data_IF_120374305484
#
_entry.id   IF_120374305484
#
_cell.length_a   1.000
_cell.length_b   1.000
_cell.length_c   1.000
_cell.angle_alpha   90.00
_cell.angle_beta   90.00
_cell.angle_gamma   90.00
#
_symmetry.space_group_name_H-M   'P 1'
#
loop_
_entity.id
_entity.type
_entity.pdbx_description
1 polymer ?
#
# COMPACT_ATOMS: atom_id res chain seq x y z
N UNK A 1 9.75 -10.53 16.42
CA UNK A 1 9.93 -11.10 14.78
C UNK A 1 9.30 -10.62 13.81
N UNK A 2 10.23 -10.34 12.57
CA UNK A 2 9.41 -9.85 11.31
C UNK A 2 9.28 -10.74 10.45
N UNK A 3 8.35 -10.84 10.19
CA UNK A 3 7.86 -12.12 8.95
C UNK A 3 7.10 -11.52 7.62
N UNK A 4 7.43 -12.65 6.29
CA UNK A 4 6.95 -11.79 5.15
C UNK A 4 6.56 -12.84 4.33
N UNK A 5 5.43 -12.96 3.57
CA UNK A 5 4.88 -14.70 2.61
C UNK A 5 4.63 -13.82 1.32
N UNK A 6 4.89 -14.96 0.25
CA UNK A 6 4.55 -14.35 -0.94
C UNK A 6 3.09 -14.97 -1.42
N UNK A 7 2.21 -14.56 -2.00
CA UNK A 7 1.31 -14.21 -2.00
C UNK A 7 0.97 -14.34 -3.73
N UNK A 8 -0.10 -15.39 -4.33
CA UNK A 8 -0.59 -14.67 -5.72
C UNK A 8 -1.96 -14.77 -5.78
N UNK A 9 -2.75 -13.44 -6.29
CA UNK A 9 -4.20 -12.64 -6.30
C UNK A 9 -4.53 -14.42 -7.05
N UNK A 10 -4.54 -15.07 -7.85
CA UNK A 10 -5.07 -16.42 -8.55
C UNK A 10 -4.94 -17.63 -8.15
N UNK A 11 -3.58 -17.52 -6.65
CA UNK A 11 -3.65 -19.36 -6.10
C UNK A 11 -3.81 -19.34 -4.90
N UNK A 12 -4.22 -20.21 -4.14
CA UNK A 12 -4.31 -20.20 -2.63
C UNK A 12 -3.21 -20.45 -1.86
N UNK A 13 -1.78 -20.65 -2.57
CA UNK A 13 -1.02 -20.91 -2.25
C UNK A 13 0.17 -19.82 -1.37
N UNK A 14 0.43 -20.02 -0.64
CA UNK A 14 0.90 -19.38 0.61
C UNK A 14 2.57 -19.87 0.53
N UNK A 15 3.27 -18.76 0.51
CA UNK A 15 4.99 -19.57 0.69
C UNK A 15 5.53 -18.38 1.52
N UNK A 16 6.52 -19.12 2.91
CA UNK A 16 6.26 -18.15 4.11
C UNK A 16 8.00 -17.58 3.32
N UNK A 17 8.08 -16.72 3.59
CA UNK A 17 9.69 -16.20 3.97
C UNK A 17 10.47 -16.80 4.86
N UNK A 18 11.88 -16.67 5.07
CA UNK A 18 12.43 -16.82 5.98
C UNK A 18 12.15 -15.23 7.02
N UNK A 19 11.86 -15.79 8.43
CA UNK A 19 11.82 -14.05 9.19
C UNK A 19 12.98 -13.74 9.52
N UNK A 20 12.86 -12.04 10.12
CA UNK A 20 13.86 -11.30 10.29
C UNK A 20 13.56 -11.16 11.86
N UNK A 21 15.03 -11.29 12.62
CA UNK A 21 15.09 -11.40 14.09
C UNK A 21 14.67 -9.84 14.15
N UNK A 22 14.01 -9.78 15.31
CA UNK A 22 14.09 -8.08 15.79
C UNK A 22 14.98 -8.51 17.57
N UNK A 23 15.97 -7.83 17.21
CA UNK A 23 16.79 -7.83 18.34
C UNK A 23 16.50 -6.48 19.01
N UNK A 24 16.71 -6.73 20.95
CA UNK A 24 16.47 -5.03 21.49
C UNK A 24 17.86 -4.00 21.33
N UNK A 25 18.57 -4.66 20.68
CA UNK A 25 19.54 -3.83 20.16
C UNK A 25 19.08 -2.55 19.30
N UNK A 26 18.22 -3.16 18.24
CA UNK A 26 17.76 -2.72 16.91
C UNK A 26 16.92 -1.41 17.13
N UNK A 27 16.80 -1.08 18.48
CA UNK A 27 16.04 0.71 18.45
C UNK A 27 15.25 1.05 20.09
N UNK A 28 14.74 1.89 20.51
CA UNK A 28 14.05 2.32 21.97
C UNK A 28 13.04 1.82 21.99
N UNK A 29 12.50 1.73 21.16
CA UNK A 29 10.88 1.51 20.82
C UNK A 29 10.64 -0.09 19.57
N UNK A 30 9.72 -0.57 19.61
CA UNK A 30 8.81 -1.67 19.18
C UNK A 30 8.81 -1.20 17.21
N UNK A 31 8.51 -0.07 17.24
CA UNK A 31 8.22 0.18 15.57
C UNK A 31 9.96 0.77 14.98
N UNK A 32 10.31 1.17 15.72
CA UNK A 32 12.31 1.32 15.09
C UNK A 32 12.57 -0.19 15.23
N UNK A 33 12.49 -1.46 16.10
CA UNK A 33 13.10 -2.34 15.74
C UNK A 33 12.03 -2.82 14.82
N UNK A 34 10.93 -2.94 14.16
CA UNK A 34 10.13 -3.57 12.79
C UNK A 34 11.01 -2.97 11.45
N UNK A 35 11.44 -1.20 11.75
CA UNK A 35 11.55 -0.79 10.51
C UNK A 35 12.87 -1.35 10.63
N UNK A 36 13.60 -1.32 11.12
CA UNK A 36 15.14 -1.82 10.75
C UNK A 36 15.44 -3.40 10.23
N UNK A 37 14.03 -4.37 10.75
CA UNK A 37 13.99 -5.87 11.03
C UNK A 37 13.77 -5.80 9.39
N UNK A 38 12.84 -4.99 8.66
CA UNK A 38 12.09 -4.63 7.29
C UNK A 38 13.27 -4.15 6.55
N UNK A 39 14.46 -3.66 7.03
CA UNK A 39 15.06 -3.00 6.35
C UNK A 39 16.25 -3.90 5.75
N UNK A 40 16.58 -4.61 7.18
CA UNK A 40 17.33 -6.12 6.96
C UNK A 40 16.96 -7.21 5.92
N UNK A 41 15.68 -7.35 5.95
CA UNK A 41 14.56 -8.55 5.27
C UNK A 41 14.47 -8.05 3.73
N UNK A 42 14.08 -6.95 3.47
CA UNK A 42 14.57 -6.38 1.91
C UNK A 42 15.62 -6.38 1.71
N UNK A 43 16.70 -6.19 1.85
CA UNK A 43 18.27 -6.28 1.44
C UNK A 43 18.19 -7.14 1.21
N UNK A 44 18.13 -8.66 2.10
CA UNK A 44 18.32 -9.81 2.14
C UNK A 44 17.21 -10.26 0.84
N UNK A 45 16.17 -9.73 1.17
CA UNK A 45 15.28 -10.53 0.01
C UNK A 45 15.94 -10.16 -1.01
N UNK A 46 16.11 -9.04 -1.55
CA UNK A 46 16.55 -8.65 -3.17
C UNK A 46 18.06 -8.77 -3.35
N UNK A 47 18.95 -9.12 -2.46
CA UNK A 47 19.98 -10.13 -2.74
C UNK A 47 19.94 -11.89 -3.12
N UNK A 48 19.15 -11.94 -2.61
CA UNK A 48 18.53 -13.39 -2.89
C UNK A 48 17.63 -13.90 -4.19
N UNK A 49 16.91 -12.62 -4.40
CA UNK A 49 15.99 -12.97 -5.66
C UNK A 49 16.50 -11.67 -6.35
N UNK A 50 17.41 -11.08 -6.81
CA UNK A 50 17.48 -9.94 -7.65
C UNK A 50 16.69 -9.78 -8.94
N UNK A 51 15.95 -10.50 -9.52
CA UNK A 51 15.14 -10.52 -10.52
C UNK A 51 13.79 -10.51 -10.24
N UNK A 52 13.39 -11.00 -9.08
CA UNK A 52 11.65 -11.25 -8.73
C UNK A 52 11.04 -9.97 -8.95
N UNK A 53 10.06 -9.57 -10.04
CA UNK A 53 9.13 -8.82 -9.64
C UNK A 53 8.07 -9.15 -8.89
N UNK A 54 8.23 -8.20 -7.63
CA UNK A 54 7.33 -8.42 -6.44
C UNK A 54 6.53 -7.43 -6.22
N UNK A 55 5.62 -7.40 -5.64
CA UNK A 55 4.51 -5.64 -5.30
C UNK A 55 4.87 -6.10 -3.59
N UNK A 56 5.38 -5.41 -2.96
CA UNK A 56 5.34 -5.19 -1.67
C UNK A 56 3.85 -5.00 -0.88
N UNK A 57 3.27 -5.16 0.14
CA UNK A 57 1.94 -5.09 0.34
C UNK A 57 1.99 -4.87 2.09
N UNK A 58 2.19 -3.57 2.28
CA UNK A 58 2.47 -3.45 3.90
C UNK A 58 0.93 -2.38 4.54
N UNK A 59 0.77 -2.85 5.78
CA UNK A 59 0.03 -1.40 6.33
C UNK A 59 0.30 -0.27 6.12
N UNK A 60 -0.51 0.74 7.12
CA UNK A 60 -0.08 2.27 7.03
C UNK A 60 1.14 2.74 8.45
N UNK A 61 1.39 1.19 9.02
CA UNK A 61 2.45 1.73 9.84
C UNK A 61 3.59 2.16 8.93
N UNK A 62 3.89 1.28 7.73
CA UNK A 62 4.91 1.51 7.24
C UNK A 62 4.51 2.54 5.71
N UNK A 63 3.73 3.32 5.62
CA UNK A 63 3.53 4.37 5.05
C UNK A 63 3.93 5.71 5.27
N UNK A 64 5.83 5.41 5.25
CA UNK A 64 6.69 7.04 5.49
C UNK A 64 7.13 7.34 4.87
N UNK A 65 8.11 8.29 4.32
CA UNK A 65 8.80 8.91 2.99
C UNK A 65 10.04 8.06 3.02
N UNK A 66 10.59 7.61 4.59
CA UNK A 66 12.09 6.95 4.18
C UNK A 66 12.02 5.37 3.98
N UNK A 67 10.50 4.94 4.22
CA UNK A 67 10.38 3.85 4.09
C UNK A 67 10.19 3.26 2.32
N UNK A 68 9.33 4.38 1.91
CA UNK A 68 8.85 3.95 0.43
C UNK A 68 9.86 4.66 -0.68
N UNK A 69 11.10 5.64 0.04
CA UNK A 69 11.99 5.81 -0.66
C UNK A 69 13.07 4.23 -0.59
N UNK A 70 13.28 3.72 0.40
CA UNK A 70 14.20 2.30 0.53
C UNK A 70 13.23 1.49 -0.61
N UNK A 71 12.43 0.96 -0.46
CA UNK A 71 11.63 0.15 -1.76
C UNK A 71 11.74 0.29 -2.52
N UNK A 72 12.12 1.51 -3.36
CA UNK A 72 12.18 2.06 -4.67
C UNK A 72 13.60 1.70 -4.71
N UNK A 73 14.08 2.44 -3.91
CA UNK A 73 15.60 2.31 -3.98
C UNK A 73 16.16 0.67 -4.41
N UNK A 74 15.39 -0.27 -4.13
CA UNK A 74 15.40 -1.92 -4.24
C UNK A 74 14.78 -2.10 -5.52
N UNK A 75 14.10 -1.49 -6.43
CA UNK A 75 13.33 -1.76 -7.84
C UNK A 75 12.10 -2.20 -7.57
N UNK A 76 11.33 -2.30 -6.02
CA UNK A 76 10.36 -2.94 -6.04
C UNK A 76 8.96 -1.76 -5.88
N UNK A 77 8.27 -2.48 -6.52
CA UNK A 77 6.55 -2.02 -6.26
C UNK A 77 5.91 -2.44 -5.12
N UNK A 78 5.28 -1.23 -4.66
CA UNK A 78 4.40 -1.37 -2.87
C UNK A 78 2.84 -0.99 -3.29
N UNK A 79 2.29 -1.74 -2.15
CA UNK A 79 1.00 -1.04 -1.85
C UNK A 79 1.04 -1.07 -0.29
N UNK A 80 0.95 0.28 -0.19
CA UNK A 80 0.75 0.69 1.11
C UNK A 80 -0.18 1.50 1.90
N UNK A 81 -1.38 1.21 2.83
CA UNK A 81 -1.82 1.40 3.48
C UNK A 81 -2.19 2.70 3.95
N UNK A 82 -3.11 3.72 3.81
CA UNK A 82 -3.12 4.64 4.01
C UNK A 82 -4.32 5.19 4.88
N UNK A 83 -4.08 5.86 6.19
CA UNK A 83 -4.94 6.61 6.95
C UNK A 83 -5.36 7.83 6.87
N UNK A 84 -6.91 8.66 6.82
CA UNK A 84 -7.08 9.92 7.11
C UNK A 84 -6.41 10.61 7.96
N UNK A 85 -5.85 9.96 9.48
CA UNK A 85 -5.00 10.69 10.46
C UNK A 85 -3.79 10.91 10.15
N UNK A 86 -3.11 10.44 9.37
CA UNK A 86 -2.04 10.01 9.16
C UNK A 86 -1.40 10.56 7.86
N UNK A 87 -1.80 10.70 6.41
CA UNK A 87 -2.07 10.94 5.48
C UNK A 87 -3.35 12.58 5.66
N UNK A 88 -3.80 13.20 6.26
CA UNK A 88 -4.26 13.89 6.25
C UNK A 88 -4.09 15.18 4.50
N UNK A 89 -2.41 15.60 4.48
CA UNK A 89 -2.61 16.31 3.12
C UNK A 89 -2.67 15.40 1.98
N UNK A 90 -2.21 14.04 1.91
CA UNK A 90 -2.99 12.81 0.36
C UNK A 90 -4.74 13.08 0.26
N UNK A 91 -5.63 13.31 1.63
CA UNK A 91 -6.39 13.48 1.24
C UNK A 91 -7.11 14.90 0.80
N UNK A 92 -6.42 15.48 1.24
CA UNK A 92 -6.86 17.14 0.86
C UNK A 92 -6.55 17.58 -0.60
N UNK A 93 -5.74 16.76 -0.50
CA UNK A 93 -4.87 16.56 -2.44
C UNK A 93 -5.96 15.95 -3.59
N UNK A 94 -6.83 14.74 -2.84
CA UNK A 94 -7.18 14.52 -3.51
C UNK A 94 -9.26 14.65 -3.46
N UNK A 95 -8.98 15.42 -2.43
CA UNK A 95 -10.09 16.55 -2.73
C UNK A 95 -10.36 17.76 -3.15
N UNK A 96 -9.13 18.34 -3.38
CA UNK A 96 -9.13 19.63 -4.00
C UNK A 96 -8.37 19.56 -5.61
N UNK A 97 -7.81 18.46 -6.16
CA UNK A 97 -7.21 18.54 -7.26
C UNK A 97 -8.01 18.29 -8.67
N UNK A 98 -8.04 19.44 -9.42
CA UNK A 98 -8.85 18.95 -10.95
C UNK A 98 -8.47 17.77 -11.41
N UNK A 99 -7.49 16.72 -11.37
CA UNK A 99 -6.90 15.74 -11.86
C UNK A 99 -7.19 14.40 -10.94
N UNK A 100 -8.19 14.75 -9.73
CA UNK A 100 -8.65 13.43 -9.32
C UNK A 100 -9.83 13.04 -10.28
N UNK A 101 -9.46 11.48 -10.36
CA UNK A 101 -10.48 10.61 -11.39
C UNK A 101 -11.16 9.93 -10.47
N UNK A 102 -12.41 10.30 -10.66
CA UNK A 102 -14.12 9.14 -9.88
C UNK A 102 -14.09 7.37 -10.90
N UNK A 103 -14.17 6.99 -10.52
CA UNK A 103 -14.88 5.54 -10.90
C UNK A 103 -15.58 5.11 -9.92
N UNK A 104 -17.28 4.53 -10.56
CA UNK A 104 -17.72 3.68 -9.76
C UNK A 104 -18.89 2.44 -10.12
N UNK A 105 -18.40 1.61 -9.62
CA UNK A 105 -19.59 0.26 -10.24
C UNK A 105 -20.83 0.05 -9.36
N UNK A 106 -21.86 -0.46 -9.62
CA UNK A 106 -22.84 -0.45 -9.04
C UNK A 106 -23.09 -2.37 -9.26
N UNK A 107 -22.72 -3.60 -8.47
CA UNK A 107 -22.45 -4.48 -8.88
C UNK A 107 -23.91 -5.43 -8.69
N UNK A 108 -24.23 -6.51 -9.39
CA UNK A 108 -25.41 -7.12 -9.65
C UNK A 108 -25.96 -7.92 -7.97
N UNK A 109 -25.22 -8.00 -7.36
CA UNK A 109 -25.51 -8.28 -5.65
C UNK A 109 -25.66 -7.29 -4.89
N UNK A 110 -25.74 -5.99 -5.34
CA UNK A 110 -26.58 -4.63 -4.81
C UNK A 110 -25.21 -4.06 -4.24
N UNK A 111 -24.01 -4.42 -3.89
CA UNK A 111 -22.96 -3.37 -3.18
C UNK A 111 -22.44 -2.29 -4.36
N UNK A 112 -22.39 -1.49 -3.96
CA UNK A 112 -21.77 -0.08 -4.97
C UNK A 112 -20.34 0.38 -4.45
N UNK A 113 -19.45 0.49 -5.34
CA UNK A 113 -17.75 0.71 -5.10
C UNK A 113 -17.74 1.78 -5.61
N UNK A 114 -17.28 2.79 -4.85
CA UNK A 114 -16.73 4.35 -5.21
C UNK A 114 -15.13 3.93 -5.39
N UNK A 115 -14.43 4.35 -6.29
CA UNK A 115 -12.85 4.75 -6.11
C UNK A 115 -12.92 6.38 -6.63
N UNK A 116 -11.95 6.99 -5.96
CA UNK A 116 -11.53 8.05 -5.99
C UNK A 116 -10.04 8.08 -6.27
N UNK A 117 -9.09 8.72 -7.04
CA UNK A 117 -7.87 8.56 -7.57
C UNK A 117 -7.11 9.30 -7.75
N UNK A 118 -5.64 9.97 -7.63
CA UNK A 118 -4.90 10.59 -7.75
C UNK A 118 -3.43 10.23 -8.02
N UNK A 119 -3.05 10.44 -9.27
CA UNK A 119 -1.52 9.88 -9.42
C UNK A 119 -0.54 11.22 -9.11
N UNK A 120 0.21 10.91 -8.84
CA UNK A 120 1.76 11.66 -8.79
C UNK A 120 1.19 12.83 -7.66
N UNK A 121 0.83 12.14 -6.36
CA UNK A 121 0.02 13.34 -5.68
C UNK A 121 1.65 13.10 -4.37
N UNK A 122 1.68 14.67 -3.91
CA UNK A 122 3.11 14.29 -2.84
C UNK A 122 2.52 13.93 -1.31
N UNK A 123 4.01 13.25 -0.52
CA UNK A 123 2.97 12.42 0.42
C UNK A 123 3.14 12.85 1.25
N UNK A 124 3.26 14.26 1.74
CA UNK A 124 3.24 15.32 2.65
C UNK A 124 3.88 16.21 2.71
N UNK A 125 3.35 17.32 3.31
CA UNK A 125 4.60 18.50 2.99
C UNK A 125 5.63 18.80 3.35
N UNK A 126 6.33 18.08 4.12
CA UNK A 126 8.00 17.84 4.31
C UNK A 126 8.41 17.19 3.07
N UNK A 127 7.53 16.45 2.35
CA UNK A 127 8.58 15.55 1.61
C UNK A 127 7.56 15.59 0.31
N UNK A 128 7.72 16.75 -0.55
CA UNK A 128 6.68 16.99 -1.51
C UNK A 128 7.16 16.09 -2.64
N UNK A 129 8.94 16.28 -2.50
CA UNK A 129 9.47 15.52 -3.51
C UNK A 129 9.38 13.69 -3.92
N UNK A 130 9.15 13.00 -2.84
CA UNK A 130 7.76 11.65 -2.78
C UNK A 130 6.63 11.82 -3.60
N UNK A 131 6.44 10.85 -4.69
CA UNK A 131 5.49 10.96 -5.56
C UNK A 131 4.94 9.59 -5.27
N UNK A 132 3.60 9.76 -5.02
CA UNK A 132 2.35 8.76 -4.82
C UNK A 132 1.14 8.66 -6.00
N UNK A 133 0.93 7.43 -5.88
CA UNK A 133 -0.70 7.30 -7.00
C UNK A 133 -1.09 6.88 -5.19
N UNK A 134 -2.05 7.64 -5.43
CA UNK A 134 -3.33 7.63 -4.11
C UNK A 134 -4.35 6.99 -5.00
N UNK A 135 -5.01 5.76 -3.85
CA UNK A 135 -6.22 5.34 -4.12
C UNK A 135 -7.12 5.34 -2.80
N UNK A 136 -8.24 5.64 -2.65
CA UNK A 136 -9.46 6.00 -2.10
C UNK A 136 -10.79 5.18 -2.45
N UNK A 137 -11.13 4.23 -1.66
CA UNK A 137 -11.82 3.57 -1.84
C UNK A 137 -13.38 2.91 -0.93
N UNK A 138 -14.51 3.09 -1.45
CA UNK A 138 -15.33 3.04 -0.74
C UNK A 138 -16.43 1.88 -1.07
N UNK A 139 -16.72 1.25 -0.24
CA UNK A 139 -17.89 -0.27 -0.15
C UNK A 139 -18.98 0.69 0.35
N UNK A 140 -20.48 0.72 -0.10
CA UNK A 140 -21.25 0.44 0.44
C UNK A 140 -22.29 -1.15 0.21
N UNK A 141 -23.00 -1.46 1.18
CA UNK A 141 -23.44 -2.94 1.32
C UNK A 141 -24.99 -2.51 1.15
N UNK A 142 -25.85 -3.73 0.74
CA UNK A 142 -27.03 -3.76 0.51
C UNK A 142 -27.71 -3.00 1.81
N UNK A 143 -27.37 -2.93 2.77
CA UNK A 143 -27.88 -2.48 4.13
C UNK A 143 -27.50 -0.72 4.37
N UNK A 144 -26.52 -0.40 3.39
CA UNK A 144 -25.96 0.89 3.25
C UNK A 144 -24.90 0.70 4.49
N UNK A 145 -24.46 -0.30 5.15
CA UNK A 145 -22.69 -0.32 5.85
C UNK A 145 -22.23 0.31 4.94
N UNK A 146 -21.19 1.10 5.31
CA UNK A 146 -19.85 1.47 4.50
C UNK A 146 -18.77 1.12 4.75
N UNK A 147 -17.86 0.80 3.93
CA UNK A 147 -16.54 0.35 4.51
C UNK A 147 -15.37 0.86 3.27
N UNK A 148 -14.50 2.03 4.19
CA UNK A 148 -13.45 2.66 3.66
C UNK A 148 -12.11 2.27 3.76
N UNK A 149 -11.28 2.34 2.21
CA UNK A 149 -10.10 1.48 2.22
C UNK A 149 -9.01 2.99 1.45
N UNK A 150 -7.98 2.91 2.05
CA UNK A 150 -6.93 3.91 1.22
C UNK A 150 -5.98 3.21 1.01
N UNK A 151 -5.19 3.75 0.13
CA UNK A 151 -3.64 3.14 -0.50
C UNK A 151 -3.02 3.99 -1.01
N UNK A 152 -1.97 3.80 -1.21
CA UNK A 152 -0.58 4.28 -1.72
C UNK A 152 0.37 3.90 -2.66
N UNK A 153 0.74 3.94 -3.93
CA UNK A 153 1.92 2.97 -4.42
C UNK A 153 2.51 3.64 -5.55
N UNK A 154 3.82 2.91 -5.52
CA UNK A 154 3.94 3.90 -7.26
C UNK A 154 3.99 3.03 -8.65
N UNK A 155 2.20 2.47 -8.75
CA UNK A 155 1.57 1.75 -9.64
C UNK A 155 1.10 2.76 -10.34
N UNK A 156 0.99 3.41 -11.36
CA UNK A 156 0.33 4.10 -11.74
C UNK A 156 -1.56 3.77 -11.80
N UNK A 157 -2.57 4.11 -11.32
CA UNK A 157 -3.40 3.87 -10.93
C UNK A 157 -4.26 4.30 -12.86
N UNK A 158 -5.32 3.59 -12.95
CA UNK A 158 -5.91 3.52 -14.15
C UNK A 158 -7.29 2.97 -14.08
N UNK A 159 -8.79 3.92 -14.33
CA UNK A 159 -10.09 2.68 -14.23
C UNK A 159 -9.81 1.10 -14.40
N UNK A 160 -9.02 0.53 -15.35
CA UNK A 160 -8.70 -0.72 -15.94
C UNK A 160 -7.91 -1.41 -14.71
N UNK A 161 -7.09 -0.35 -13.75
CA UNK A 161 -5.93 -0.78 -12.75
C UNK A 161 -6.98 -1.01 -11.62
N UNK A 162 -7.74 -0.91 -11.09
CA UNK A 162 -8.72 -0.56 -10.24
C UNK A 162 -9.30 -1.82 -9.84
N UNK A 163 -9.84 -1.95 -11.04
CA UNK A 163 -11.23 -3.23 -10.77
C UNK A 163 -9.77 -4.75 -10.59
N UNK A 164 -8.82 -4.68 -11.23
CA UNK A 164 -7.42 -5.74 -10.47
C UNK A 164 -6.97 -5.42 -9.34
N UNK A 165 -6.55 -4.16 -8.37
CA UNK A 165 -6.32 -3.71 -7.56
C UNK A 165 -7.23 -4.18 -6.27
N UNK A 166 -8.89 -4.04 -6.81
CA UNK A 166 -9.84 -4.63 -5.71
C UNK A 166 -9.56 -6.08 -5.95
N UNK A 167 -9.13 -7.01 -6.42
CA UNK A 167 -8.87 -8.54 -6.57
C UNK A 167 -7.93 -8.79 -5.81
N UNK A 168 -6.86 -7.90 -5.62
CA UNK A 168 -5.25 -7.88 -4.84
C UNK A 168 -5.93 -7.33 -3.26
N UNK A 169 -6.49 -6.91 -3.18
CA UNK A 169 -7.33 -6.55 -1.55
C UNK A 169 -8.26 -7.30 -1.13
N UNK A 170 -9.08 -7.92 -1.71
CA UNK A 170 -10.03 -9.16 -1.26
C UNK A 170 -9.03 -10.32 -0.55
N UNK A 171 -7.71 -10.89 -0.55
CA UNK A 171 -7.12 -11.64 0.01
C UNK A 171 -6.68 -11.47 1.19
N UNK A 172 -7.00 -10.25 2.20
CA UNK A 172 -6.95 -9.62 3.49
C UNK A 172 -7.86 -10.79 4.47
#
# INVERSE_FOLDING_TARGET
MFGACIVHPDKKNVVPLYPEVILNQDGNSKNDCERNACKRFLEKFRREHPHLKAILVEDGLSSTAPHIRMIEEFGLKYILGAKPGDHQFLFEQLETSEETCYHEIKADDGYYHQFRFLNSASLNKSNQDVKVNFLDYRQTDPKGKELNFSWMTNILISTINVIKMQLLIKLR
#
